data_IF_711756417697
#
_entry.id   IF_711756417697
#
_cell.length_a   1.000
_cell.length_b   1.000
_cell.length_c   1.000
_cell.angle_alpha   90.00
_cell.angle_beta   90.00
_cell.angle_gamma   90.00
#
_symmetry.space_group_name_H-M   'P 1'
#
loop_
_entity.id
_entity.type
_entity.pdbx_description
1 polymer ?
#
# COMPACT_ATOMS: atom_id res chain seq x y z
N UNK A 1 -26.71 -11.86 2.49
CA UNK A 1 -27.12 -10.41 3.14
C UNK A 1 -27.73 -9.29 2.63
N UNK A 2 -28.88 -9.18 2.78
CA UNK A 2 -29.53 -7.72 1.90
C UNK A 2 -29.50 -6.76 3.13
N UNK A 3 -29.19 -5.43 2.98
CA UNK A 3 -29.43 -4.45 4.02
C UNK A 3 -30.01 -2.73 3.36
N UNK A 4 -30.76 -2.75 3.82
CA UNK A 4 -31.62 -1.23 2.76
C UNK A 4 -31.49 -0.20 4.30
N UNK A 5 -31.68 0.64 3.74
CA UNK A 5 -31.86 1.90 4.89
C UNK A 5 -31.47 3.21 3.85
N UNK A 6 -32.14 4.59 4.82
CA UNK A 6 -31.89 5.79 4.56
C UNK A 6 -30.19 5.81 4.67
N UNK A 7 -30.04 6.24 3.31
CA UNK A 7 -28.20 6.77 3.76
C UNK A 7 -27.90 8.31 3.84
N UNK A 8 -29.14 9.25 3.41
CA UNK A 8 -29.29 10.45 3.24
C UNK A 8 -30.28 11.11 3.34
N UNK A 9 -30.80 12.17 3.85
CA UNK A 9 -31.78 13.30 3.93
C UNK A 9 -32.17 13.88 4.98
N UNK A 10 -32.94 14.89 5.13
CA UNK A 10 -33.69 15.51 6.50
C UNK A 10 -33.56 14.73 7.66
N UNK A 11 -34.55 13.89 7.15
CA UNK A 11 -35.57 13.01 8.81
C UNK A 11 -34.58 12.08 9.28
N UNK A 12 -33.43 11.38 7.99
CA UNK A 12 -32.66 10.33 8.57
C UNK A 12 -31.40 10.88 9.08
N UNK A 13 -31.11 12.29 8.60
CA UNK A 13 -29.88 13.01 9.87
C UNK A 13 -30.25 13.33 11.20
N UNK A 14 -31.28 14.02 10.79
CA UNK A 14 -32.30 14.60 12.09
C UNK A 14 -32.53 13.02 12.86
N UNK A 15 -32.95 12.22 13.26
CA UNK A 15 -33.07 10.98 13.55
C UNK A 15 -31.66 10.13 13.98
N UNK A 16 -30.63 10.23 13.19
CA UNK A 16 -29.01 10.12 13.65
C UNK A 16 -28.65 11.01 14.98
N UNK A 17 -28.89 12.27 15.19
CA UNK A 17 -28.54 12.92 15.63
C UNK A 17 -29.17 13.25 16.83
N UNK A 18 -30.57 12.74 16.86
CA UNK A 18 -31.54 12.76 18.16
C UNK A 18 -31.29 11.72 19.23
N UNK A 19 -30.70 10.21 18.08
CA UNK A 19 -30.29 9.00 18.94
C UNK A 19 -29.32 9.41 19.55
N UNK A 20 -27.94 9.97 18.87
CA UNK A 20 -26.36 9.84 19.50
C UNK A 20 -27.04 10.92 21.00
N UNK A 21 -27.91 11.85 20.90
CA UNK A 21 -27.89 12.69 21.94
C UNK A 21 -28.46 12.10 23.27
N UNK A 22 -29.53 10.90 22.89
CA UNK A 22 -30.27 10.06 23.67
C UNK A 22 -29.33 9.61 24.41
N UNK A 23 -28.72 8.52 23.68
CA UNK A 23 -27.51 7.80 24.04
C UNK A 23 -26.55 8.61 24.82
N UNK A 24 -26.04 9.58 24.70
CA UNK A 24 -25.66 10.60 25.23
C UNK A 24 -25.76 10.77 26.84
N UNK A 25 -27.03 10.95 26.55
CA UNK A 25 -27.82 11.61 28.09
C UNK A 25 -27.74 10.58 28.83
N UNK A 26 -28.03 9.11 28.55
CA UNK A 26 -27.99 7.52 28.90
C UNK A 26 -26.75 7.28 29.81
N UNK A 27 -25.88 7.55 28.72
CA UNK A 27 -24.76 6.99 28.97
C UNK A 27 -23.69 7.53 30.37
N UNK A 28 -23.56 7.23 31.32
CA UNK A 28 -22.86 7.31 32.18
C UNK A 28 -21.22 7.99 31.60
N UNK A 29 -21.01 9.12 31.19
CA UNK A 29 -19.48 9.33 30.46
C UNK A 29 -18.50 9.05 31.09
N UNK A 30 -18.05 7.62 30.71
CA UNK A 30 -16.72 6.96 31.41
C UNK A 30 -15.93 8.41 30.94
N UNK A 31 -15.02 8.82 32.40
CA UNK A 31 -14.03 9.48 32.41
C UNK A 31 -13.11 9.39 31.54
N UNK A 32 -13.04 10.05 30.04
CA UNK A 32 -12.21 9.63 28.98
C UNK A 32 -10.92 10.19 29.58
N UNK A 33 -10.42 10.82 30.83
CA UNK A 33 -9.52 11.65 31.28
C UNK A 33 -8.17 10.70 31.62
N UNK A 34 -8.27 9.37 31.59
CA UNK A 34 -7.63 8.54 32.31
C UNK A 34 -6.70 7.80 30.53
N UNK A 35 -6.56 8.82 29.37
CA UNK A 35 -5.44 8.57 28.38
C UNK A 35 -4.55 9.28 28.90
N UNK A 36 -3.71 8.80 29.88
CA UNK A 36 -2.28 9.65 30.63
C UNK A 36 -0.96 9.03 29.31
N UNK A 37 -1.54 7.94 28.41
CA UNK A 37 -0.16 7.45 27.35
C UNK A 37 -0.74 8.81 26.74
N UNK A 38 0.38 9.54 26.13
CA UNK A 38 0.60 10.32 24.72
C UNK A 38 0.91 9.18 23.55
N UNK A 39 -0.28 8.94 22.78
CA UNK A 39 0.04 8.52 21.97
C UNK A 39 0.63 8.65 20.91
N UNK A 40 2.10 8.18 20.50
CA UNK A 40 2.97 9.10 19.66
C UNK A 40 2.66 8.31 17.91
N UNK A 41 2.24 9.15 17.24
CA UNK A 41 1.98 8.84 15.55
C UNK A 41 3.16 8.26 14.93
N UNK A 42 3.40 7.47 14.64
CA UNK A 42 4.10 6.90 13.89
C UNK A 42 4.12 7.77 12.68
N UNK A 43 4.70 7.95 12.12
CA UNK A 43 4.84 8.63 10.20
C UNK A 43 4.75 7.17 9.56
N UNK A 44 4.10 7.81 8.27
CA UNK A 44 3.40 7.03 7.45
C UNK A 44 4.93 6.06 6.32
N UNK A 45 5.89 7.12 6.50
CA UNK A 45 7.25 7.07 5.76
C UNK A 45 8.05 5.67 6.49
N UNK A 46 7.54 5.51 7.94
CA UNK A 46 8.37 4.95 8.51
C UNK A 46 7.40 3.09 8.39
N UNK A 47 6.25 2.97 8.03
CA UNK A 47 5.38 2.10 8.18
C UNK A 47 5.66 0.79 7.13
N UNK A 48 5.75 -0.09 7.48
CA UNK A 48 6.14 -1.06 6.68
C UNK A 48 4.80 -1.69 5.73
N UNK A 49 5.17 -2.54 4.73
CA UNK A 49 4.15 -2.50 3.81
C UNK A 49 4.77 -3.68 2.68
N UNK A 50 3.82 -4.54 2.03
CA UNK A 50 4.72 -5.86 1.22
C UNK A 50 3.89 -5.04 -0.07
N UNK A 51 4.96 -5.09 -1.10
CA UNK A 51 4.32 -4.40 -2.40
C UNK A 51 4.66 -5.77 -3.73
N UNK A 52 3.79 -5.34 -5.00
CA UNK A 52 3.96 -6.03 -5.71
C UNK A 52 4.29 -5.07 -6.77
N UNK A 53 5.31 -4.96 -7.66
CA UNK A 53 5.73 -4.53 -8.83
C UNK A 53 5.95 -4.69 -10.12
N UNK A 54 5.37 -4.11 -11.16
CA UNK A 54 4.75 -4.65 -12.25
C UNK A 54 5.77 -3.48 -12.82
N UNK A 55 6.89 -3.89 -13.56
CA UNK A 55 7.81 -3.03 -14.50
C UNK A 55 7.89 -3.95 -15.89
N UNK A 56 7.81 -2.92 -16.82
CA UNK A 56 8.42 -2.71 -18.32
C UNK A 56 9.56 -2.53 -18.48
N UNK A 57 10.63 -3.84 -19.00
CA UNK A 57 11.58 -3.70 -19.53
C UNK A 57 11.88 -4.30 -20.58
N UNK A 58 12.83 -3.70 -21.25
CA UNK A 58 13.66 -4.11 -22.39
C UNK A 58 14.30 -5.58 -22.56
N UNK A 59 14.40 -6.28 -23.31
CA UNK A 59 14.49 -7.96 -22.98
C UNK A 59 15.81 -7.85 -23.68
N UNK A 60 17.16 -7.24 -22.48
CA UNK A 60 18.25 -7.47 -22.91
C UNK A 60 18.79 -8.37 -21.57
N UNK A 61 19.84 -9.03 -22.04
CA UNK A 61 20.46 -10.40 -21.21
C UNK A 61 20.79 -9.68 -19.63
N UNK A 62 21.18 -8.72 -19.35
CA UNK A 62 21.40 -8.01 -17.83
C UNK A 62 20.58 -7.14 -17.15
N UNK A 63 19.15 -7.30 -17.87
CA UNK A 63 18.27 -7.12 -17.49
C UNK A 63 17.43 -7.44 -15.94
N UNK A 64 17.66 -8.89 -15.91
CA UNK A 64 16.96 -9.13 -15.07
C UNK A 64 18.11 -9.45 -13.63
N UNK A 65 19.39 -9.54 -13.83
CA UNK A 65 20.56 -9.02 -12.73
C UNK A 65 20.64 -7.75 -12.54
N UNK A 66 20.10 -6.99 -13.02
CA UNK A 66 20.25 -5.14 -12.74
C UNK A 66 19.08 -4.74 -11.72
N UNK A 67 18.11 -5.28 -12.15
CA UNK A 67 16.74 -5.20 -11.46
C UNK A 67 16.88 -5.68 -10.19
N UNK A 68 16.97 -7.29 -10.36
CA UNK A 68 17.48 -7.84 -8.76
C UNK A 68 18.34 -7.50 -7.94
N UNK A 69 19.55 -6.48 -8.44
CA UNK A 69 20.56 -6.00 -8.06
C UNK A 69 20.21 -4.77 -6.90
N UNK A 70 19.16 -4.09 -7.60
CA UNK A 70 18.49 -2.91 -6.85
C UNK A 70 18.39 -3.46 -5.17
N UNK A 71 17.09 -4.33 -5.95
CA UNK A 71 16.39 -5.09 -4.55
C UNK A 71 17.35 -5.53 -3.50
N UNK A 72 18.52 -5.94 -3.94
CA UNK A 72 19.39 -6.77 -2.98
C UNK A 72 20.09 -5.53 -2.36
N UNK A 73 20.42 -4.74 -3.44
CA UNK A 73 21.40 -3.53 -2.65
C UNK A 73 20.64 -2.79 -1.39
N UNK A 74 19.71 -2.76 -1.55
CA UNK A 74 18.65 -2.28 -0.33
C UNK A 74 18.14 -2.80 0.51
N UNK A 75 18.64 -4.48 0.34
CA UNK A 75 18.56 -5.42 1.79
C UNK A 75 17.01 -5.61 1.55
N UNK A 76 16.14 -5.43 0.38
CA UNK A 76 15.10 -5.94 0.48
C UNK A 76 14.79 -7.10 -0.48
N UNK A 77 14.01 -8.12 0.21
CA UNK A 77 13.72 -9.63 0.31
C UNK A 77 12.65 -9.46 -0.92
N UNK A 78 12.96 -10.14 -1.86
CA UNK A 78 11.76 -10.77 -2.68
C UNK A 78 11.29 -12.08 -2.62
N UNK A 79 9.99 -12.08 -2.35
CA UNK A 79 9.04 -13.23 -2.37
C UNK A 79 9.04 -13.93 -3.36
N UNK A 80 8.15 -13.29 -4.63
CA UNK A 80 8.21 -14.11 -5.63
C UNK A 80 8.67 -12.96 -7.11
N UNK A 81 9.20 -13.74 -7.94
CA UNK A 81 9.43 -12.89 -9.11
C UNK A 81 8.94 -13.73 -10.39
N UNK A 82 8.09 -13.28 -11.27
CA UNK A 82 7.68 -13.96 -12.39
C UNK A 82 7.29 -12.80 -13.58
N UNK A 83 8.74 -13.43 -14.67
CA UNK A 83 8.34 -12.88 -15.90
C UNK A 83 7.27 -13.69 -16.89
N UNK A 84 6.56 -12.91 -18.14
CA UNK A 84 5.25 -13.24 -18.73
C UNK A 84 6.37 -12.70 -19.97
N UNK A 85 6.21 -14.38 -20.71
CA UNK A 85 6.50 -13.78 -22.51
C UNK A 85 5.54 -12.65 -23.12
N UNK A 86 6.87 -12.30 -23.44
CA UNK A 86 6.16 -10.97 -24.82
C UNK A 86 5.46 -11.74 -25.98
N UNK A 87 4.31 -10.91 -26.38
CA UNK A 87 3.22 -11.25 -26.96
C UNK A 87 3.07 -10.32 -28.34
N UNK A 88 3.86 -9.06 -28.09
CA UNK A 88 3.88 -8.43 -29.42
C UNK A 88 4.48 -7.15 -28.87
N UNK A 89 5.66 -6.56 -28.25
CA UNK A 89 6.61 -5.62 -28.12
C UNK A 89 7.98 -6.37 -27.60
N UNK A 90 8.92 -5.15 -28.01
CA UNK A 90 10.53 -5.34 -27.57
C UNK A 90 10.47 -5.21 -25.56
N UNK A 91 9.65 -4.94 -25.55
CA UNK A 91 9.41 -4.90 -23.73
C UNK A 91 8.68 -6.38 -22.89
N UNK A 92 9.21 -6.59 -21.87
CA UNK A 92 9.33 -7.77 -20.97
C UNK A 92 8.43 -7.03 -19.99
N UNK A 93 7.46 -8.19 -19.57
CA UNK A 93 6.68 -7.27 -18.28
C UNK A 93 6.83 -8.31 -17.33
N UNK A 94 7.52 -7.71 -16.09
CA UNK A 94 7.86 -8.32 -14.93
C UNK A 94 7.46 -7.85 -13.67
N UNK A 95 6.96 -9.19 -12.84
CA UNK A 95 5.86 -8.77 -11.88
C UNK A 95 6.87 -9.41 -10.58
N UNK A 96 7.17 -8.51 -9.62
CA UNK A 96 7.67 -8.70 -8.59
C UNK A 96 7.00 -8.84 -7.41
N UNK A 97 7.02 -9.78 -6.54
CA UNK A 97 6.36 -9.28 -4.94
C UNK A 97 7.21 -8.97 -3.62
N UNK A 98 7.46 -8.19 -2.89
CA UNK A 98 8.39 -8.06 -1.89
C UNK A 98 8.22 -8.53 -0.50
N UNK A 99 9.20 -9.01 -0.07
CA UNK A 99 8.47 -8.94 1.86
C UNK A 99 8.28 -7.91 2.24
N UNK A 100 8.21 -7.18 3.36
CA UNK A 100 7.43 -6.10 4.23
C UNK A 100 8.75 -5.22 3.87
N UNK A 101 8.93 -3.91 3.57
CA UNK A 101 9.88 -2.78 3.26
C UNK A 101 9.12 -1.32 3.65
N UNK A 102 9.60 -0.27 4.45
CA UNK A 102 9.36 0.49 4.49
C UNK A 102 8.96 1.25 3.12
N UNK A 103 7.69 2.02 3.42
CA UNK A 103 7.62 3.38 2.95
C UNK A 103 8.95 4.16 1.80
N UNK A 104 9.41 4.24 2.78
CA UNK A 104 10.78 5.03 2.49
C UNK A 104 11.74 4.31 1.28
N UNK A 105 12.11 3.10 1.51
CA UNK A 105 12.72 2.48 1.16
C UNK A 105 11.44 1.70 -0.49
N UNK A 106 10.81 2.46 -0.13
CA UNK A 106 9.87 1.39 -1.52
C UNK A 106 9.67 2.68 -2.66
N UNK A 107 10.26 3.89 -2.00
CA UNK A 107 10.33 5.37 -2.59
C UNK A 107 11.48 5.20 -3.79
N UNK A 108 12.61 4.78 -2.67
CA UNK A 108 13.91 4.98 -3.32
C UNK A 108 14.02 3.62 -4.57
N UNK A 109 13.63 2.16 -4.37
CA UNK A 109 13.46 1.41 -4.86
C UNK A 109 12.94 1.60 -6.45
N UNK A 110 11.80 2.40 -6.55
CA UNK A 110 10.98 3.08 -7.52
C UNK A 110 11.81 3.90 -8.34
N UNK A 111 12.48 4.90 -7.07
CA UNK A 111 13.69 5.85 -8.64
C UNK A 111 14.89 4.89 -9.14
N UNK A 112 15.42 3.85 -8.32
CA UNK A 112 16.52 3.30 -9.16
C UNK A 112 16.03 2.55 -10.00
N UNK A 113 15.15 1.78 -9.82
CA UNK A 113 14.28 1.07 -10.41
C UNK A 113 14.37 2.04 -12.19
N UNK A 114 13.80 3.12 -12.27
CA UNK A 114 13.54 3.98 -12.98
C UNK A 114 14.88 4.63 -14.08
N UNK A 115 15.62 4.70 -13.14
CA UNK A 115 17.05 5.07 -13.81
C UNK A 115 17.77 4.08 -14.27
N UNK A 116 17.31 2.41 -14.57
CA UNK A 116 18.02 1.45 -15.61
C UNK A 116 17.27 2.05 -17.05
N UNK A 117 18.30 2.23 -17.89
CA UNK A 117 17.99 2.46 -19.14
C UNK A 117 17.26 1.38 -20.18
N UNK A 118 17.32 0.09 -19.43
CA UNK A 118 16.40 -1.05 -19.84
C UNK A 118 15.27 -0.37 -19.49
N UNK A 119 14.35 0.22 -18.24
CA UNK A 119 13.27 -0.31 -17.75
C UNK A 119 12.86 1.00 -18.38
N UNK A 120 11.11 0.81 -18.64
CA UNK A 120 10.68 1.84 -19.30
C UNK A 120 9.55 2.36 -18.44
N UNK A 121 9.09 1.79 -17.49
CA UNK A 121 7.83 1.81 -16.93
C UNK A 121 7.99 0.71 -15.47
N UNK A 122 7.90 1.47 -14.45
CA UNK A 122 7.53 1.12 -13.16
C UNK A 122 6.35 1.41 -12.78
N UNK A 123 5.20 0.22 -12.29
CA UNK A 123 3.99 0.58 -10.85
C UNK A 123 4.02 -0.08 -9.73
N UNK A 124 3.54 -0.10 -9.05
CA UNK A 124 3.70 -0.62 -7.72
C UNK A 124 2.18 -0.64 -6.60
N UNK A 125 1.58 -1.42 -6.09
CA UNK A 125 0.61 -1.50 -5.21
C UNK A 125 1.15 -1.90 -4.15
N UNK A 126 0.97 -1.53 -3.03
CA UNK A 126 0.48 -1.96 -1.90
C UNK A 126 0.10 -3.00 -1.79
N UNK A 127 0.26 -4.37 -0.82
CA UNK A 127 -0.79 -5.54 -0.75
C UNK A 127 -0.92 -5.31 1.48
N UNK A 128 -2.38 -5.46 1.59
CA UNK A 128 -2.49 -5.62 2.54
C UNK A 128 -2.07 -7.06 3.31
N UNK A 129 -1.12 -7.07 4.30
CA UNK A 129 -1.03 -8.41 5.01
C UNK A 129 -2.41 -9.21 5.23
N UNK A 130 -2.63 -9.67 5.54
CA UNK A 130 -3.76 -10.73 6.13
C UNK A 130 -3.61 -11.21 7.16
#
# INVERSE_FOLDING_TARGET
LHIEGSGAGQEATASGVISDLIYLSDSKIKDVNNINESIELVKFIDLNFQYYFYIEASDVSDMMPSISSIFTNKGVSIESISQKENLNNDLVPIIIITDLLKEKDHHELVNNLLELDSVNTVRSIRIEAQ
#
